data_IF_583913273786
#
_entry.id   IF_583913273786
#
_cell.length_a   1.000
_cell.length_b   1.000
_cell.length_c   1.000
_cell.angle_alpha   90.00
_cell.angle_beta   90.00
_cell.angle_gamma   90.00
#
_symmetry.space_group_name_H-M   'P 1'
#
loop_
_entity.id
_entity.type
_entity.pdbx_description
1 polymer ?
#
# COMPACT_ATOMS: atom_id res chain seq x y z
N UNK A 1 -33.56 -0.78 -11.49
CA UNK A 1 -32.22 -2.02 -11.95
C UNK A 1 -31.11 -1.93 -11.38
N UNK A 2 -30.27 -2.78 -11.43
CA UNK A 2 -29.09 -2.68 -10.73
C UNK A 2 -27.99 -1.98 -10.81
N UNK A 3 -27.27 -0.99 -9.47
CA UNK A 3 -26.33 -0.27 -9.52
C UNK A 3 -25.45 -0.97 -10.76
N UNK A 4 -24.83 0.08 -11.52
CA UNK A 4 -23.47 -0.26 -12.32
C UNK A 4 -22.67 -0.35 -11.78
N UNK A 5 -22.31 0.03 -10.64
CA UNK A 5 -20.77 0.32 -9.77
C UNK A 5 -20.30 -0.42 -9.01
N UNK A 6 -21.55 -1.42 -8.27
CA UNK A 6 -21.15 -2.65 -7.39
C UNK A 6 -22.36 -3.74 -7.97
N UNK A 7 -22.58 -4.14 -9.42
CA UNK A 7 -23.93 -4.32 -10.06
C UNK A 7 -24.54 -4.87 -9.49
N UNK A 8 -24.81 -4.63 -8.49
CA UNK A 8 -26.23 -4.80 -7.41
C UNK A 8 -25.74 -5.70 -6.79
N UNK A 9 -24.34 -5.42 -5.67
CA UNK A 9 -23.89 -6.29 -4.81
C UNK A 9 -24.22 -5.07 -3.36
N UNK A 10 -23.87 -4.27 -3.72
CA UNK A 10 -24.56 -3.19 -2.35
C UNK A 10 -22.84 -2.44 -1.78
N UNK A 11 -21.91 -3.66 -1.68
CA UNK A 11 -20.86 -3.23 -1.00
C UNK A 11 -19.51 -2.86 -2.40
N UNK A 12 -18.55 -2.35 -1.77
CA UNK A 12 -17.32 -2.69 -2.73
C UNK A 12 -16.31 -2.89 -1.86
N UNK A 13 -15.33 -4.12 -2.09
CA UNK A 13 -13.94 -3.45 -1.51
C UNK A 13 -13.01 -2.35 -1.63
N UNK A 14 -12.65 -1.71 -0.25
CA UNK A 14 -11.69 -1.01 -0.43
C UNK A 14 -10.65 -1.21 0.91
N UNK A 15 -9.75 -0.77 0.47
CA UNK A 15 -8.33 -1.11 0.78
C UNK A 15 -7.96 -0.09 2.22
N UNK A 16 -8.29 -0.56 3.37
CA UNK A 16 -8.00 0.00 5.15
C UNK A 16 -6.61 0.60 5.66
N UNK A 17 -6.18 1.21 5.61
CA UNK A 17 -4.86 2.09 6.42
C UNK A 17 -4.68 1.32 7.60
N UNK A 18 -5.41 0.96 7.66
CA UNK A 18 -5.36 0.18 9.82
C UNK A 18 -4.91 -1.22 9.55
N UNK A 19 -5.91 -1.91 8.54
CA UNK A 19 -5.03 -3.07 8.06
C UNK A 19 -3.46 -3.03 7.33
N UNK A 20 -3.43 -2.24 7.09
CA UNK A 20 -1.69 -1.97 6.12
C UNK A 20 -1.04 -1.92 7.30
N UNK A 21 -1.03 -1.30 8.36
CA UNK A 21 -0.38 -0.61 9.41
C UNK A 21 -1.50 -0.66 10.94
N UNK A 22 -0.96 -2.40 11.14
CA UNK A 22 -2.06 -3.16 12.23
C UNK A 22 -1.54 -2.45 13.61
N UNK A 23 -0.03 -2.01 13.63
CA UNK A 23 0.86 -1.89 14.66
C UNK A 23 1.15 -0.49 14.53
N UNK A 24 0.73 0.18 14.88
CA UNK A 24 1.59 1.96 14.82
C UNK A 24 3.00 2.08 15.85
N UNK A 25 2.77 1.07 16.37
CA UNK A 25 4.30 1.54 17.59
C UNK A 25 5.62 0.35 16.92
N UNK A 26 5.44 -0.11 15.89
CA UNK A 26 6.89 -0.51 15.10
C UNK A 26 6.72 0.53 14.33
N UNK A 27 8.52 0.57 13.82
CA UNK A 27 8.96 1.39 13.07
C UNK A 27 9.01 0.64 11.49
N UNK A 28 9.54 1.50 10.71
CA UNK A 28 9.48 0.77 9.29
C UNK A 28 10.61 -0.17 9.13
N UNK A 29 11.51 -0.05 9.97
CA UNK A 29 12.66 -1.19 9.90
C UNK A 29 12.01 -2.45 10.91
N UNK A 30 11.25 -2.35 11.48
CA UNK A 30 10.45 -2.98 12.05
C UNK A 30 9.50 -3.77 11.42
N UNK A 31 9.15 -3.33 9.96
CA UNK A 31 8.07 -4.12 9.27
C UNK A 31 6.21 -3.36 10.04
N UNK A 32 6.06 -2.24 10.16
CA UNK A 32 5.45 -1.41 10.48
C UNK A 32 4.06 -1.64 9.61
N UNK A 33 4.44 -1.23 8.46
CA UNK A 33 4.00 -1.79 6.80
C UNK A 33 3.71 -3.03 6.41
N UNK A 34 2.86 -3.80 6.89
CA UNK A 34 2.25 -5.17 6.73
C UNK A 34 2.58 -5.61 6.34
N UNK A 35 1.96 -5.26 4.17
CA UNK A 35 2.06 -6.06 2.93
C UNK A 35 3.40 -6.15 2.53
N UNK A 36 4.62 -5.28 3.17
CA UNK A 36 5.99 -4.91 3.01
C UNK A 36 6.85 -5.84 3.87
N UNK A 37 6.29 -5.73 4.91
CA UNK A 37 6.99 -6.62 5.86
C UNK A 37 7.77 -8.06 6.08
N UNK A 38 7.14 -8.99 4.55
CA UNK A 38 7.34 -10.39 4.98
C UNK A 38 8.20 -10.90 3.42
N UNK A 39 8.65 -12.20 3.94
CA UNK A 39 9.82 -12.84 3.22
C UNK A 39 10.46 -12.03 1.84
N UNK A 40 10.34 -12.58 1.32
CA UNK A 40 11.50 -11.79 -0.54
C UNK A 40 11.36 -10.36 -0.52
N UNK A 41 10.37 -9.93 -0.43
CA UNK A 41 9.48 -8.33 -0.54
C UNK A 41 10.26 -7.42 0.76
N UNK A 42 10.64 -8.01 1.88
CA UNK A 42 11.00 -7.16 2.86
C UNK A 42 11.87 -6.30 2.13
N UNK A 43 13.51 -7.09 1.71
CA UNK A 43 14.95 -6.06 1.35
C UNK A 43 14.35 -5.02 0.45
N UNK A 44 13.79 -5.44 -0.84
CA UNK A 44 13.07 -5.07 -1.69
C UNK A 44 12.46 -3.63 -1.17
N UNK A 45 11.42 -3.83 -0.16
CA UNK A 45 10.75 -2.45 -0.33
C UNK A 45 11.02 -1.65 0.78
N UNK A 46 12.02 -1.80 1.74
CA UNK A 46 13.34 -1.48 2.72
C UNK A 46 14.33 -0.57 2.02
N UNK A 47 14.62 -1.41 0.94
CA UNK A 47 15.56 -0.46 0.19
C UNK A 47 14.30 1.19 -0.85
N UNK A 48 13.28 0.70 -1.17
CA UNK A 48 12.38 1.84 -1.25
C UNK A 48 12.40 2.87 -0.30
N UNK A 49 12.09 2.20 0.93
CA UNK A 49 11.57 3.35 1.79
C UNK A 49 12.61 4.30 2.54
N UNK A 50 13.82 3.17 2.17
CA UNK A 50 15.18 4.18 2.77
C UNK A 50 15.29 5.22 1.74
N UNK A 51 15.69 4.67 0.68
CA UNK A 51 15.62 6.02 -0.46
C UNK A 51 14.26 6.61 -0.34
N UNK A 52 13.09 6.98 0.11
CA UNK A 52 12.11 7.75 0.18
C UNK A 52 12.19 8.56 0.97
N UNK A 53 12.93 8.21 2.53
CA UNK A 53 13.16 8.23 3.90
C UNK A 53 14.23 9.15 3.38
N UNK A 54 15.42 9.32 2.70
CA UNK A 54 16.10 10.03 2.22
C UNK A 54 16.08 11.09 1.73
N UNK A 55 14.67 10.94 0.57
CA UNK A 55 14.13 11.82 -0.01
C UNK A 55 13.12 13.33 0.07
N UNK A 56 12.54 12.51 1.14
CA UNK A 56 11.67 13.52 2.21
C UNK A 56 11.96 13.68 3.51
N UNK A 57 13.03 13.05 3.78
CA UNK A 57 13.64 13.65 5.41
C UNK A 57 12.79 13.26 6.39
N UNK A 58 12.53 11.98 6.18
CA UNK A 58 12.34 11.60 7.62
C UNK A 58 12.71 10.18 8.22
N UNK A 59 12.75 9.63 9.44
CA UNK A 59 13.61 8.23 9.78
C UNK A 59 13.09 6.96 9.80
N UNK A 60 13.38 5.76 9.41
CA UNK A 60 12.68 4.54 9.67
C UNK A 60 12.84 3.86 10.53
N UNK A 61 13.53 4.42 11.46
CA UNK A 61 13.89 3.51 12.82
C UNK A 61 13.11 4.34 14.13
N UNK A 62 11.79 4.79 14.10
CA UNK A 62 10.67 5.76 15.04
C UNK A 62 9.78 4.77 14.52
N UNK A 63 9.24 4.53 15.56
CA UNK A 63 7.48 4.22 15.59
C UNK A 63 6.76 5.00 14.55
N UNK A 64 6.06 4.24 13.90
CA UNK A 64 4.95 4.93 12.84
C UNK A 64 4.36 5.94 13.58
N UNK A 65 3.75 5.73 14.67
CA UNK A 65 3.04 6.97 15.27
C UNK A 65 3.76 8.09 15.47
N UNK A 66 4.77 8.10 15.45
CA UNK A 66 5.63 9.29 15.75
C UNK A 66 6.35 9.50 14.40
N UNK A 67 5.86 9.33 13.12
CA UNK A 67 6.13 9.16 11.78
C UNK A 67 5.38 10.75 11.31
N UNK A 68 5.69 12.65 10.54
CA UNK A 68 5.62 12.83 9.80
C UNK A 68 4.79 12.56 9.28
N UNK A 69 3.38 13.51 9.12
CA UNK A 69 1.92 13.24 8.25
C UNK A 69 2.18 13.08 6.81
N UNK A 70 3.25 13.85 6.77
CA UNK A 70 3.75 14.03 5.14
C UNK A 70 4.62 12.66 4.64
N UNK A 71 4.68 12.32 5.40
CA UNK A 71 5.86 10.31 5.39
C UNK A 71 4.79 9.10 5.40
N UNK A 72 3.72 9.44 6.57
CA UNK A 72 2.46 8.49 6.71
C UNK A 72 1.73 8.49 5.42
N UNK A 73 1.46 9.97 4.75
CA UNK A 73 0.56 9.90 3.67
C UNK A 73 1.29 9.65 2.12
N UNK A 74 2.86 9.51 1.96
CA UNK A 74 3.75 9.05 1.03
C UNK A 74 3.74 7.52 1.16
N UNK A 75 4.06 7.10 2.62
CA UNK A 75 4.19 5.63 2.52
C UNK A 75 2.83 5.11 1.99
N UNK A 76 1.40 5.76 2.60
CA UNK A 76 0.70 5.14 2.06
C UNK A 76 -0.43 5.18 0.57
N UNK A 77 -0.17 6.09 0.59
CA UNK A 77 -1.18 6.77 -0.92
C UNK A 77 0.02 6.80 -1.93
N UNK A 78 1.17 6.91 -2.12
CA UNK A 78 2.33 7.51 -2.85
C UNK A 78 2.47 8.66 -2.93
N UNK A 79 3.80 8.93 -3.62
CA UNK A 79 4.13 10.31 -3.77
C UNK A 79 5.24 10.26 -5.74
N UNK A 80 5.05 11.92 -5.72
CA UNK A 80 5.58 12.21 -7.14
C UNK A 80 7.17 12.04 -7.20
N UNK A 81 7.67 11.70 -6.10
CA UNK A 81 9.40 12.03 -6.18
C UNK A 81 9.81 10.91 -6.53
N UNK A 82 10.72 11.51 -7.44
CA UNK A 82 11.67 10.62 -7.96
C UNK A 82 12.82 9.99 -7.08
N UNK A 83 13.20 9.02 -6.93
CA UNK A 83 13.69 8.20 -5.87
C UNK A 83 14.34 7.27 -6.49
N UNK A 84 15.62 7.33 -6.25
CA UNK A 84 16.85 6.73 -6.92
C UNK A 84 17.25 5.67 -5.61
N UNK A 85 17.06 4.57 -5.79
CA UNK A 85 17.28 3.14 -5.44
C UNK A 85 18.65 2.56 -5.34
N UNK A 86 19.66 2.65 -4.79
CA UNK A 86 21.02 2.04 -4.54
C UNK A 86 20.86 0.94 -3.29
N UNK A 87 21.42 0.21 -4.13
CA UNK A 87 21.86 -1.35 -3.39
C UNK A 87 22.76 -2.32 -4.05
N UNK A 88 23.70 -3.24 -3.10
CA UNK A 88 24.33 -4.01 -2.99
C UNK A 88 23.91 -5.52 -3.60
N UNK A 89 24.43 -6.03 -4.84
CA UNK A 89 24.01 -7.41 -5.15
C UNK A 89 24.63 -8.16 -4.45
N UNK A 90 24.11 -9.63 -4.72
CA UNK A 90 25.27 -11.10 -4.25
C UNK A 90 26.33 -10.99 -4.29
N UNK A 91 26.78 -10.17 -5.77
CA UNK A 91 28.34 -10.20 -6.23
C UNK A 91 29.20 -9.26 -5.22
N UNK A 92 28.28 -7.95 -4.43
CA UNK A 92 29.35 -7.56 -3.89
C UNK A 92 29.36 -6.26 -4.91
N UNK A 93 28.29 -5.95 -5.92
CA UNK A 93 28.43 -4.77 -7.32
C UNK A 93 27.33 -3.60 -6.39
N UNK A 94 27.53 -2.64 -6.67
CA UNK A 94 26.38 -1.61 -6.26
C UNK A 94 25.64 -1.80 -7.95
N UNK A 95 24.53 -1.31 -7.71
CA UNK A 95 23.62 -1.19 -8.45
C UNK A 95 22.48 0.29 -8.26
N UNK A 96 22.20 1.08 -9.17
CA UNK A 96 21.47 1.96 -8.99
C UNK A 96 20.12 2.09 -9.95
N UNK A 97 18.79 1.97 -9.52
CA UNK A 97 17.45 2.59 -10.60
C UNK A 97 16.72 3.37 -10.01
N UNK A 98 16.24 4.44 -11.00
CA UNK A 98 15.05 5.34 -10.55
C UNK A 98 13.77 4.75 -10.61
N UNK A 99 13.01 5.17 -9.91
CA UNK A 99 11.72 5.19 -9.65
C UNK A 99 10.98 6.52 -10.21
N UNK A 100 10.03 6.79 -10.90
CA UNK A 100 9.12 7.98 -10.88
C UNK A 100 8.71 8.42 -10.61
N UNK A 101 7.95 7.60 -9.95
CA UNK A 101 7.36 7.81 -8.26
C UNK A 101 7.00 6.60 -7.15
N UNK A 102 7.01 6.92 -5.68
CA UNK A 102 6.68 5.91 -4.95
C UNK A 102 5.17 5.48 -5.20
N UNK A 103 4.76 3.97 -5.26
CA UNK A 103 3.64 3.46 -5.71
C UNK A 103 2.51 4.05 -4.36
N UNK A 104 2.97 3.73 -3.17
CA UNK A 104 2.75 3.60 -1.97
C UNK A 104 1.38 2.46 -1.56
N UNK A 105 1.59 1.90 -0.43
CA UNK A 105 0.99 0.66 0.12
C UNK A 105 -0.64 0.38 -0.05
N UNK A 106 -1.25 1.40 -0.18
CA UNK A 106 -2.87 1.33 -0.83
C UNK A 106 -2.93 0.73 -2.12
N UNK A 107 -2.25 1.57 -3.14
CA UNK A 107 -2.24 1.22 -4.06
C UNK A 107 -1.50 0.04 -4.75
N UNK A 108 -0.57 -0.07 -3.94
CA UNK A 108 0.21 -1.66 -3.66
C UNK A 108 -0.79 -2.54 -3.83
N UNK A 109 -1.46 -2.69 -2.80
CA UNK A 109 -2.52 -3.80 -2.17
C UNK A 109 -3.60 -3.96 -3.40
N UNK A 110 -4.33 -2.97 -4.06
CA UNK A 110 -5.79 -2.62 -4.84
C UNK A 110 -5.25 -3.33 -5.97
N UNK A 111 -3.85 -2.88 -6.93
CA UNK A 111 -3.05 -3.62 -7.81
C UNK A 111 -2.90 -5.21 -7.56
N UNK A 112 -2.26 -5.35 -6.75
CA UNK A 112 -2.00 -6.90 -5.84
C UNK A 112 -3.35 -7.65 -6.40
N UNK A 113 -4.20 -7.37 -5.48
CA UNK A 113 -5.40 -7.78 -5.52
C UNK A 113 -5.93 -8.02 -7.09
N UNK A 114 -6.36 -6.93 -7.83
CA UNK A 114 -6.48 -7.11 -9.37
C UNK A 114 -5.99 -7.91 -10.32
N UNK A 115 -5.03 -7.49 -10.00
CA UNK A 115 -3.76 -8.77 -10.81
C UNK A 115 -3.65 -9.80 -10.42
N UNK A 116 -4.37 -10.30 -9.30
CA UNK A 116 -3.84 -11.85 -8.87
C UNK A 116 -4.58 -12.77 -9.70
N UNK A 117 -3.73 -13.89 -9.56
CA UNK A 117 -4.17 -15.17 -10.84
C UNK A 117 -4.76 -15.90 -10.14
N UNK A 118 -4.59 -16.48 -8.60
CA UNK A 118 -5.07 -17.17 -8.00
C UNK A 118 -5.73 -16.86 -6.91
N UNK A 119 -6.08 -17.51 -6.49
CA UNK A 119 -7.67 -17.50 -5.14
C UNK A 119 -7.33 -16.93 -4.09
N UNK A 120 -5.79 -17.77 -3.30
CA UNK A 120 -5.05 -18.01 -2.40
C UNK A 120 -4.16 -16.24 -2.24
N UNK A 121 -3.63 -15.86 -3.58
CA UNK A 121 -3.13 -14.40 -3.56
C UNK A 121 -3.95 -13.36 -3.59
N UNK A 122 -5.24 -13.46 -4.09
CA UNK A 122 -6.36 -12.89 -3.57
C UNK A 122 -6.95 -12.44 -2.41
N UNK A 123 -7.07 -13.83 -2.11
CA UNK A 123 -7.68 -13.83 -0.65
C UNK A 123 -6.70 -12.49 0.37
N UNK A 124 -5.17 -13.20 -0.12
CA UNK A 124 -3.83 -12.81 0.73
C UNK A 124 -4.21 -11.16 0.86
N UNK A 125 -4.39 -10.61 -0.47
CA UNK A 125 -4.36 -8.90 -0.20
C UNK A 125 -6.09 -8.83 0.18
N UNK A 126 -7.08 -9.57 -0.20
CA UNK A 126 -8.61 -9.09 0.52
C UNK A 126 -8.16 -8.59 1.89
N UNK A 127 -7.40 -9.46 2.64
CA UNK A 127 -7.16 -9.58 4.39
C UNK A 127 -6.79 -7.92 4.47
N UNK A 128 -6.59 -7.22 3.79
CA UNK A 128 -5.95 -5.56 3.97
C UNK A 128 -6.93 -4.81 3.36
N UNK A 129 -8.35 -5.17 3.13
CA UNK A 129 -9.24 -4.59 2.96
C UNK A 129 -10.74 -4.32 3.45
N UNK A 130 -11.64 -3.70 3.53
CA UNK A 130 -12.98 -4.05 4.07
C UNK A 130 -14.04 -3.79 3.00
N UNK A 131 -15.74 -4.33 3.11
CA UNK A 131 -16.76 -4.11 2.70
C UNK A 131 -17.12 -2.35 3.26
N UNK A 132 -16.68 -1.99 2.36
CA UNK A 132 -17.47 -0.27 2.40
C UNK A 132 -19.14 -0.62 1.76
N UNK A 133 -19.93 0.66 2.23
CA UNK A 133 -21.23 0.63 1.00
C UNK A 133 -20.43 1.39 0.10
N UNK A 134 -21.40 0.61 -1.15
CA UNK A 134 -21.27 1.45 -2.49
C UNK A 134 -21.59 2.73 -2.62
N UNK A 135 -20.52 3.70 -2.89
CA UNK A 135 -20.60 5.10 -2.65
C UNK A 135 -21.89 5.47 -3.89
N UNK A 136 -22.06 5.00 -5.38
CA UNK A 136 -22.98 4.88 -5.93
C UNK A 136 -24.51 4.76 -5.64
N UNK A 137 -24.84 3.83 -4.86
CA UNK A 137 -25.66 3.51 -4.16
C UNK A 137 -26.46 3.23 -2.84
N UNK A 138 -25.03 4.07 -2.09
CA UNK A 138 -25.40 3.81 -0.61
C UNK A 138 -25.20 2.48 -0.02
N UNK A 139 -25.50 1.41 -0.66
CA UNK A 139 -25.52 0.06 -0.08
C UNK A 139 -27.24 -0.03 -0.77
N UNK A 140 -28.23 0.15 -1.27
CA UNK A 140 -29.12 0.25 -1.90
C UNK A 140 -29.22 -1.08 -3.10
N UNK A 141 -28.30 -1.36 -3.54
CA UNK A 141 -27.76 -1.82 -4.66
C UNK A 141 -28.60 -1.91 -5.98
N UNK A 142 -29.30 -0.35 -5.72
CA UNK A 142 -30.14 0.34 -7.24
C UNK A 142 -29.42 1.10 -7.80
N UNK A 143 -30.06 1.53 -8.65
CA UNK A 143 -29.61 2.75 -10.06
C UNK A 143 -30.06 4.31 -9.39
N UNK A 144 -29.24 4.58 -8.89
CA UNK A 144 -29.24 6.34 -8.35
C UNK A 144 -30.76 6.65 -9.23
N UNK A 145 -31.15 7.30 -8.55
CA UNK A 145 -32.66 7.87 -9.10
C UNK A 145 -32.23 9.29 -9.66
N UNK A 146 -31.31 9.18 -11.03
CA UNK A 146 -31.15 10.63 -11.55
C UNK A 146 -32.63 11.58 -11.46
#
# INVERSE_FOLDING_TARGET
GACPDCTGIGTRMEVDPELIVPDEEKSLDEGAIHPWSHGHTKEYFGRLIGALSEALGFRTDIPWAGLPQRAKKALLFGHKIQTEVRYRNRYGRERAYTTPAFEGAVQFVKRRHTEAESDSSRERFEGYMREVPCPTCEGTRLKPIV
#
